data_IF_504723414354
#
_entry.id   IF_504723414354
#
_cell.length_a   1.000
_cell.length_b   1.000
_cell.length_c   1.000
_cell.angle_alpha   90.00
_cell.angle_beta   90.00
_cell.angle_gamma   90.00
#
_symmetry.space_group_name_H-M   'P 1'
#
loop_
_entity.id
_entity.type
_entity.pdbx_description
1 polymer ?
#
# COMPACT_ATOMS: atom_id res chain seq x y z
N UNK A 1 14.50 3.40 7.65
CA UNK A 1 13.67 5.07 8.13
C UNK A 1 13.94 6.09 7.58
N UNK A 2 13.72 6.97 7.26
CA UNK A 2 13.80 8.23 6.65
C UNK A 2 14.60 8.80 7.40
N UNK A 3 15.63 10.34 7.09
CA UNK A 3 16.20 10.58 7.77
C UNK A 3 15.45 11.96 8.73
N UNK A 4 14.23 12.71 8.38
CA UNK A 4 13.55 13.96 8.78
C UNK A 4 12.43 12.81 10.00
N UNK A 5 12.20 11.31 9.19
CA UNK A 5 10.93 10.72 10.97
C UNK A 5 12.22 10.81 11.98
N UNK A 6 13.59 10.27 11.49
CA UNK A 6 14.33 9.76 12.72
C UNK A 6 14.50 11.21 13.33
N UNK A 7 14.95 12.24 13.25
CA UNK A 7 14.96 13.71 13.44
C UNK A 7 13.90 14.14 14.62
N UNK A 8 12.65 13.76 13.43
CA UNK A 8 11.32 13.81 14.70
C UNK A 8 11.26 13.44 15.80
N UNK A 9 11.40 11.82 15.80
CA UNK A 9 11.02 11.26 17.03
C UNK A 9 12.24 11.32 17.89
N UNK A 10 13.51 11.80 17.95
CA UNK A 10 14.27 12.35 18.70
C UNK A 10 13.66 13.52 19.46
N UNK A 11 12.72 13.86 19.28
CA UNK A 11 12.28 15.67 19.52
C UNK A 11 10.71 15.34 20.42
N UNK A 12 10.77 13.81 20.90
CA UNK A 12 9.36 13.33 21.69
C UNK A 12 7.87 14.15 21.48
N UNK A 13 7.74 15.14 19.98
CA UNK A 13 6.41 15.49 19.87
C UNK A 13 5.55 14.59 20.44
N UNK A 14 4.56 14.84 20.83
CA UNK A 14 3.47 14.02 20.96
C UNK A 14 2.16 14.69 19.71
N UNK A 15 1.87 13.58 18.90
CA UNK A 15 0.77 13.93 17.99
C UNK A 15 -0.54 13.88 18.19
N UNK A 16 -1.11 13.32 18.96
CA UNK A 16 -2.11 12.78 19.52
C UNK A 16 -3.75 13.44 19.55
N UNK A 17 -3.27 14.81 20.16
CA UNK A 17 -4.29 15.84 19.66
C UNK A 17 -4.65 15.87 18.63
N UNK A 18 -3.23 15.81 17.24
CA UNK A 18 -3.62 16.33 15.88
C UNK A 18 -4.30 14.81 15.27
N UNK A 19 -5.31 13.78 16.22
CA UNK A 19 -5.44 12.62 15.66
C UNK A 19 -4.33 11.97 14.73
N UNK A 20 -3.00 11.58 15.11
CA UNK A 20 -1.69 10.81 15.31
C UNK A 20 -1.14 10.57 16.41
N UNK A 21 -2.12 9.20 16.69
CA UNK A 21 -1.98 8.48 18.10
C UNK A 21 -0.66 7.33 17.94
N UNK A 22 0.00 7.08 18.76
CA UNK A 22 0.68 5.84 18.73
C UNK A 22 0.41 4.72 19.47
N UNK A 23 0.60 3.69 18.76
CA UNK A 23 0.01 2.42 19.79
C UNK A 23 0.92 1.41 19.53
N UNK A 24 0.88 0.93 20.85
CA UNK A 24 2.11 -0.46 20.94
C UNK A 24 1.52 -1.67 19.81
N UNK A 25 0.53 -1.60 19.87
CA UNK A 25 -0.11 -2.50 18.75
C UNK A 25 -0.17 -2.13 17.46
N UNK A 26 0.17 -2.72 16.39
CA UNK A 26 -0.08 -2.11 15.07
C UNK A 26 -0.22 -2.64 14.09
N UNK A 27 -1.02 -3.93 14.29
CA UNK A 27 -1.25 -4.74 13.35
C UNK A 27 -2.38 -4.40 12.11
N UNK A 28 -1.83 -4.64 10.85
CA UNK A 28 -2.03 -4.34 10.00
C UNK A 28 -4.12 -4.64 9.80
N UNK A 29 -4.04 -3.75 8.77
CA UNK A 29 -5.60 -3.95 8.09
C UNK A 29 -5.63 -4.81 6.87
N UNK A 30 -6.92 -5.27 6.53
CA UNK A 30 -6.63 -6.01 5.28
C UNK A 30 -6.03 -5.26 3.84
N UNK A 31 -6.52 -3.44 4.28
CA UNK A 31 -5.68 -2.93 2.94
C UNK A 31 -4.55 -2.10 3.53
N UNK A 32 -3.55 -2.26 4.44
CA UNK A 32 -2.45 -2.09 4.95
C UNK A 32 -1.55 -2.45 3.86
N UNK A 33 -1.00 -1.46 3.09
CA UNK A 33 0.15 -2.03 2.25
C UNK A 33 1.41 -3.25 2.95
N UNK A 34 1.94 -3.96 1.56
CA UNK A 34 2.84 -5.00 2.43
C UNK A 34 4.28 -4.32 2.47
N UNK A 35 4.52 -4.36 3.73
CA UNK A 35 5.86 -3.68 3.57
C UNK A 35 5.90 -1.91 4.49
N UNK A 36 4.34 -2.05 5.41
CA UNK A 36 3.80 -0.80 5.96
C UNK A 36 4.55 -0.43 7.10
N UNK A 37 5.11 0.75 7.57
CA UNK A 37 5.36 1.09 8.67
C UNK A 37 4.60 1.62 9.60
N UNK A 38 3.61 1.16 10.25
CA UNK A 38 2.57 2.27 10.79
C UNK A 38 3.16 3.41 11.96
N UNK A 39 3.09 4.33 11.91
CA UNK A 39 3.79 5.61 12.36
C UNK A 39 2.70 6.65 13.83
N UNK A 40 1.39 6.40 13.05
CA UNK A 40 0.34 6.85 14.13
C UNK A 40 -1.42 6.85 13.28
N UNK A 41 -1.94 6.09 14.53
CA UNK A 41 -3.44 6.12 14.49
C UNK A 41 -4.28 7.69 14.86
N UNK A 42 -5.41 7.61 13.80
CA UNK A 42 -6.50 8.61 14.01
C UNK A 42 -7.31 8.38 15.27
N UNK A 43 -7.50 7.44 15.57
CA UNK A 43 -8.25 6.78 16.84
C UNK A 43 -9.79 6.86 16.42
N UNK A 44 -9.82 6.90 15.71
CA UNK A 44 -11.69 6.06 15.20
C UNK A 44 -11.18 5.18 13.50
N UNK A 45 -12.37 4.39 13.36
CA UNK A 45 -12.35 3.39 12.44
C UNK A 45 -11.08 2.49 11.12
N UNK A 46 -9.78 2.52 12.81
CA UNK A 46 -8.91 1.57 11.94
C UNK A 46 -8.08 2.83 11.21
N UNK A 47 -8.36 4.28 10.73
CA UNK A 47 -7.52 4.71 10.13
C UNK A 47 -6.06 5.04 10.68
N UNK A 48 -5.29 5.04 10.13
CA UNK A 48 -3.78 4.88 10.01
C UNK A 48 -2.80 5.35 9.27
N UNK A 49 -1.49 6.40 9.39
CA UNK A 49 -0.93 7.03 8.94
C UNK A 49 0.68 5.55 8.95
N UNK A 50 1.14 5.35 7.03
CA UNK A 50 2.31 4.60 7.15
C UNK A 50 3.23 5.51 6.57
N UNK A 51 4.73 4.96 6.67
CA UNK A 51 5.34 5.08 5.28
C UNK A 51 5.36 3.49 4.89
N UNK A 52 6.04 2.90 3.68
CA UNK A 52 5.68 2.05 3.03
C UNK A 52 6.96 1.74 2.51
N UNK A 53 7.50 0.50 2.00
CA UNK A 53 8.83 -0.03 2.11
C UNK A 53 9.06 0.13 0.50
N UNK A 54 9.95 0.81 -0.01
CA UNK A 54 9.82 1.17 -1.17
C UNK A 54 9.66 2.60 -2.12
N UNK A 55 9.43 3.69 -0.92
CA UNK A 55 8.12 4.83 -1.16
C UNK A 55 8.80 5.68 -0.32
N UNK A 56 10.34 5.57 0.19
CA UNK A 56 10.84 6.52 1.35
C UNK A 56 10.27 7.30 2.56
N UNK A 57 10.07 8.35 2.63
CA UNK A 57 9.30 8.65 3.73
C UNK A 57 7.68 9.34 3.29
N UNK A 58 7.38 8.81 2.08
CA UNK A 58 5.88 8.69 1.58
C UNK A 58 4.90 8.45 2.22
N UNK A 59 3.96 9.49 3.01
CA UNK A 59 3.04 9.18 4.01
C UNK A 59 1.30 9.13 2.97
N UNK A 60 0.93 7.76 4.05
CA UNK A 60 -0.05 7.48 3.01
C UNK A 60 -1.29 7.20 4.25
N UNK A 61 -2.23 7.44 3.66
CA UNK A 61 -3.54 7.40 4.77
C UNK A 61 -4.39 6.00 4.88
N UNK A 62 -4.44 5.21 6.04
CA UNK A 62 -5.23 4.00 5.02
C UNK A 62 -6.93 3.93 5.96
N UNK A 63 -7.92 4.16 5.40
CA UNK A 63 -9.10 3.82 5.74
C UNK A 63 -9.79 2.99 5.81
N UNK A 64 -9.62 2.12 6.24
CA UNK A 64 -10.05 0.24 6.51
C UNK A 64 -11.74 0.54 5.83
N UNK A 65 -12.72 1.54 6.19
CA UNK A 65 -14.10 2.03 6.08
C UNK A 65 -14.58 2.04 4.85
N UNK A 66 -13.76 3.06 3.61
CA UNK A 66 -13.75 3.10 2.42
C UNK A 66 -13.58 1.80 1.79
N UNK A 67 -13.44 0.74 1.53
CA UNK A 67 -13.21 0.07 0.65
C UNK A 67 -13.12 0.09 -0.16
N UNK A 68 -12.72 -1.17 -1.38
CA UNK A 68 -11.93 -1.16 -2.44
C UNK A 68 -10.57 -0.30 -2.43
N UNK A 69 -10.35 0.28 -3.75
CA UNK A 69 -9.08 0.81 -3.59
C UNK A 69 -8.71 2.65 -2.70
N UNK A 70 -10.52 2.79 -2.36
CA UNK A 70 -10.62 4.00 -2.08
C UNK A 70 -10.07 4.00 -0.33
N UNK A 71 -9.52 3.08 0.38
CA UNK A 71 -8.96 2.59 1.66
C UNK A 71 -7.80 3.22 1.86
N UNK A 72 -6.81 3.46 0.67
CA UNK A 72 -5.31 4.15 0.66
C UNK A 72 -5.42 5.43 -0.13
N UNK A 73 -4.89 6.35 0.41
CA UNK A 73 -4.06 7.50 -0.44
C UNK A 73 -2.95 7.77 0.32
N UNK A 74 -2.26 8.13 -0.44
CA UNK A 74 -1.32 9.46 -0.29
C UNK A 74 -1.67 10.57 -0.20
N UNK A 75 -0.79 11.11 1.16
CA UNK A 75 -1.14 12.16 1.58
C UNK A 75 0.10 13.69 1.47
N UNK A 76 1.34 12.87 1.55
CA UNK A 76 2.32 13.74 1.61
C UNK A 76 3.81 12.77 0.83
N UNK A 77 4.37 13.64 0.44
CA UNK A 77 5.45 13.38 -0.51
C UNK A 77 6.63 12.30 0.45
N UNK A 78 6.53 13.11 1.66
CA UNK A 78 7.39 13.42 2.77
C UNK A 78 7.34 13.09 4.45
N UNK A 79 7.26 12.94 5.53
CA UNK A 79 7.25 13.67 6.81
C UNK A 79 7.11 14.70 6.90
N UNK A 80 8.15 15.46 6.51
CA UNK A 80 8.23 16.92 6.70
C UNK A 80 7.37 17.82 5.86
N UNK A 81 6.39 17.68 4.12
CA UNK A 81 5.43 17.70 4.20
C UNK A 81 4.26 17.49 4.97
N UNK A 82 3.95 16.22 5.52
CA UNK A 82 2.96 15.78 6.33
C UNK A 82 2.76 16.94 7.27
N UNK A 83 4.31 17.38 8.35
CA UNK A 83 4.03 18.36 8.88
C UNK A 83 3.24 19.29 8.86
N UNK A 84 3.98 19.90 7.70
CA UNK A 84 3.30 21.48 6.83
C UNK A 84 1.81 21.28 6.69
N UNK A 85 1.53 20.21 6.38
CA UNK A 85 0.11 19.83 6.05
C UNK A 85 -0.46 20.10 7.34
N UNK A 86 -0.15 19.13 8.65
CA UNK A 86 -0.97 19.53 9.69
C UNK A 86 -1.28 20.93 10.13
N UNK A 87 0.26 21.38 10.17
CA UNK A 87 0.03 22.96 10.38
C UNK A 87 -0.80 24.11 9.60
N UNK A 88 -1.08 23.31 8.30
CA UNK A 88 -2.39 24.09 7.51
C UNK A 88 -3.74 23.52 7.66
N UNK A 89 -3.82 22.08 8.29
CA UNK A 89 -5.44 21.88 8.59
C UNK A 89 -5.82 21.81 10.27
N UNK A 90 -4.80 22.07 10.79
CA UNK A 90 -5.18 21.84 12.20
C UNK A 90 -4.86 20.08 12.97
N UNK A 91 -5.38 19.42 12.31
CA UNK A 91 -5.08 17.95 12.36
C UNK A 91 -5.29 17.11 11.21
N UNK A 92 -4.85 15.70 11.50
CA UNK A 92 -5.08 14.87 10.13
C UNK A 92 -6.22 14.37 9.80
N UNK A 93 -7.68 14.82 9.87
CA UNK A 93 -8.78 14.45 9.53
C UNK A 93 -8.78 15.22 8.13
N UNK A 94 -8.56 16.54 8.13
CA UNK A 94 -8.90 16.88 6.89
C UNK A 94 -8.32 16.42 5.43
N UNK A 95 -6.79 15.61 5.70
CA UNK A 95 -5.50 15.24 5.34
C UNK A 95 -6.24 13.78 4.55
N UNK A 96 -6.81 12.88 5.70
CA UNK A 96 -7.54 11.63 4.97
C UNK A 96 -8.96 11.68 4.05
N UNK A 97 -9.38 12.68 4.34
CA UNK A 97 -10.51 12.76 3.91
C UNK A 97 -10.78 13.54 2.86
N UNK A 98 -9.56 14.72 2.03
CA UNK A 98 -9.42 14.90 0.97
C UNK A 98 -10.02 14.37 -0.21
N UNK A 99 -9.85 13.01 -0.55
CA UNK A 99 -9.53 13.05 -2.14
C UNK A 99 -11.28 12.55 -2.37
N UNK A 100 -11.87 12.93 -1.43
CA UNK A 100 -13.40 13.09 -1.53
C UNK A 100 -14.20 14.27 -1.95
N UNK A 101 -12.95 15.45 -1.37
CA UNK A 101 -14.17 16.62 -1.32
C UNK A 101 -13.22 17.50 -2.83
N UNK A 102 -14.26 18.92 -3.12
CA UNK A 102 -13.41 19.53 -3.67
C UNK A 102 -12.96 20.48 -2.67
N UNK A 103 -12.53 21.35 -3.26
CA UNK A 103 -11.83 23.07 -2.64
C UNK A 103 -12.55 23.67 -2.07
N UNK A 104 -14.00 23.76 -2.21
CA UNK A 104 -14.80 24.60 -1.28
C UNK A 104 -15.16 23.67 -0.03
N UNK A 105 -15.59 22.27 -0.12
CA UNK A 105 -16.07 21.48 0.78
C UNK A 105 -14.65 20.96 1.31
N UNK A 106 -13.43 21.22 0.97
CA UNK A 106 -12.29 21.11 2.13
C UNK A 106 -12.34 22.39 2.99
N UNK A 107 -12.09 23.56 2.29
CA UNK A 107 -12.25 24.89 2.82
C UNK A 107 -13.27 25.23 4.13
N UNK A 108 -14.36 24.44 3.68
CA UNK A 108 -15.79 24.45 4.99
C UNK A 108 -15.54 24.05 5.75
N UNK A 109 -15.29 22.43 5.75
CA UNK A 109 -14.59 21.92 6.44
C UNK A 109 -13.05 22.51 7.38
N UNK A 110 -12.42 23.14 7.13
CA UNK A 110 -11.60 23.84 8.38
C UNK A 110 -12.31 24.86 8.86
N UNK A 111 -12.37 25.65 8.05
CA UNK A 111 -13.91 26.41 8.90
C UNK A 111 -14.64 25.75 10.01
N UNK A 112 -15.50 24.98 10.04
CA UNK A 112 -16.47 24.25 10.73
C UNK A 112 -15.52 23.94 11.50
N UNK A 113 -14.27 23.45 11.67
CA UNK A 113 -13.63 22.60 12.34
C UNK A 113 -12.46 23.23 12.98
N UNK A 114 -11.96 24.33 13.79
CA UNK A 114 -11.00 24.77 13.65
C UNK A 114 -10.28 24.41 14.93
N UNK A 115 -8.80 24.54 15.09
CA UNK A 115 -7.70 23.94 16.00
C UNK A 115 -8.34 24.80 17.50
N UNK A 116 -8.39 23.25 18.22
CA UNK A 116 -8.30 23.66 20.06
C UNK A 116 -7.35 24.44 20.51
N UNK A 117 -7.14 24.85 21.04
CA UNK A 117 -6.21 25.33 22.55
C UNK A 117 -5.07 24.21 22.69
N UNK A 118 -5.33 23.14 22.89
CA UNK A 118 -4.22 21.90 22.76
C UNK A 118 -3.48 21.66 21.32
N UNK A 119 -4.88 21.45 20.50
CA UNK A 119 -3.55 21.55 19.20
C UNK A 119 -3.00 22.61 18.86
N UNK A 120 -3.05 24.02 18.72
CA UNK A 120 -2.30 24.84 18.40
C UNK A 120 -1.46 25.13 19.16
N UNK A 121 -0.97 24.42 20.88
CA UNK A 121 0.13 24.26 21.69
C UNK A 121 0.93 23.47 21.05
N UNK A 122 0.46 21.97 20.04
CA UNK A 122 1.22 21.43 19.86
C UNK A 122 1.51 21.91 18.00
N UNK A 123 1.24 22.33 17.26
CA UNK A 123 1.14 22.87 15.96
C UNK A 123 2.22 24.05 15.95
N UNK A 124 2.25 24.64 17.54
CA UNK A 124 3.22 26.05 17.62
C UNK A 124 4.89 25.17 18.30
N UNK A 125 4.57 24.57 18.39
CA UNK A 125 5.80 23.83 18.94
C UNK A 125 6.37 22.95 17.87
N UNK A 126 5.57 22.16 17.02
CA UNK A 126 6.06 21.50 15.47
C UNK A 126 6.64 22.88 14.66
N UNK A 127 6.12 24.23 14.54
CA UNK A 127 6.98 25.24 13.64
C UNK A 127 7.55 25.60 14.46
N UNK A 128 8.19 26.06 15.42
CA UNK A 128 9.01 26.04 16.07
C UNK A 128 10.54 24.69 16.40
N UNK A 129 10.13 23.84 16.56
CA UNK A 129 10.78 23.03 17.02
C UNK A 129 12.27 22.45 15.41
N UNK A 130 10.88 22.73 14.39
CA UNK A 130 11.64 22.11 12.74
C UNK A 130 11.94 23.59 12.00
N UNK A 131 11.09 24.84 12.63
CA UNK A 131 11.13 25.53 11.54
C UNK A 131 10.52 25.52 10.21
N UNK A 132 9.74 24.83 10.80
CA UNK A 132 8.14 25.06 9.18
C UNK A 132 7.57 25.80 9.45
N UNK A 133 6.63 25.69 8.12
CA UNK A 133 5.76 26.85 7.93
C UNK A 133 4.49 26.21 7.38
N UNK A 134 3.17 26.54 7.63
CA UNK A 134 1.95 25.65 6.90
C UNK A 134 2.34 25.33 5.51
N UNK A 135 1.25 24.67 4.96
CA UNK A 135 1.56 24.61 3.26
C UNK A 135 0.82 25.29 3.01
N UNK A 136 1.04 26.22 2.10
CA UNK A 136 0.23 27.39 1.72
C UNK A 136 -0.95 27.08 0.87
N UNK A 137 -1.43 25.65 0.32
CA UNK A 137 -2.25 25.20 -0.93
C UNK A 137 -2.59 23.93 -0.67
N UNK A 138 -3.10 23.73 0.75
CA UNK A 138 -3.05 21.83 1.56
C UNK A 138 -3.78 21.12 0.36
N UNK A 139 -4.87 21.64 -0.22
CA UNK A 139 -6.10 21.05 -1.23
C UNK A 139 -5.35 20.86 -2.28
N UNK A 140 -4.94 21.47 -2.93
CA UNK A 140 -4.08 21.60 -4.12
C UNK A 140 -2.83 20.54 -4.26
N UNK A 141 -2.05 20.61 -2.85
CA UNK A 141 -1.27 19.63 -2.97
C UNK A 141 -1.36 18.64 -2.84
N UNK A 142 -2.81 17.63 -1.74
CA UNK A 142 -2.91 17.15 -1.56
C UNK A 142 -3.68 15.75 -3.12
N UNK A 143 -4.44 17.23 -4.18
CA UNK A 143 -5.19 16.38 -5.50
C UNK A 143 -4.13 16.00 -6.20
N UNK A 144 -2.95 17.03 -6.22
CA UNK A 144 -1.68 16.69 -7.42
C UNK A 144 -1.39 15.84 -6.67
N UNK A 145 -0.78 15.47 -5.95
CA UNK A 145 -0.10 13.90 -5.74
C UNK A 145 -0.95 13.18 -5.64
N UNK A 146 -1.96 13.06 -5.59
CA UNK A 146 -3.04 11.89 -5.53
C UNK A 146 -3.26 11.24 -7.04
N UNK A 147 -3.28 12.87 -7.67
CA UNK A 147 -3.32 12.22 -9.48
C UNK A 147 -2.04 12.38 -9.89
N UNK A 148 -1.01 12.22 -9.51
CA UNK A 148 0.25 12.01 -9.52
C UNK A 148 0.81 10.51 -9.42
N UNK A 149 0.35 10.07 -8.50
CA UNK A 149 1.02 8.64 -7.96
C UNK A 149 0.42 7.49 -8.00
N UNK A 150 0.71 6.63 -8.39
CA UNK A 150 0.35 4.68 -9.05
C UNK A 150 0.10 4.36 -7.89
N UNK A 151 -1.22 4.07 -7.66
CA UNK A 151 -1.03 3.30 -6.92
C UNK A 151 -1.09 1.89 -6.82
N UNK A 152 -0.87 1.23 -7.98
CA UNK A 152 -0.78 0.05 -8.84
C UNK A 152 0.36 -0.51 -8.39
N UNK A 153 1.47 0.34 -8.19
CA UNK A 153 2.66 0.42 -7.42
C UNK A 153 2.59 -0.54 -5.72
N UNK A 154 1.68 -0.16 -5.33
CA UNK A 154 1.80 -1.08 -3.69
C UNK A 154 1.47 -2.51 -4.13
N UNK A 155 1.39 -2.91 -3.35
CA UNK A 155 1.37 -4.54 -3.02
C UNK A 155 1.08 -4.72 -1.69
N UNK A 156 -0.28 -5.38 -1.98
CA UNK A 156 -1.36 -6.11 -0.46
C UNK A 156 -1.21 -7.68 -0.65
N UNK A 157 -1.67 -7.92 0.88
CA UNK A 157 -2.17 -9.46 1.11
C UNK A 157 -2.80 -9.59 0.25
N UNK A 158 -3.03 -10.91 0.09
CA UNK A 158 -4.33 -11.68 0.24
C UNK A 158 -5.92 -11.17 0.24
N UNK A 159 -6.09 -10.44 1.24
CA UNK A 159 -7.30 -10.20 2.18
C UNK A 159 -7.60 -9.37 1.60
N UNK A 160 -6.78 -8.33 1.16
CA UNK A 160 -7.06 -7.13 -0.11
C UNK A 160 -7.95 -6.99 -1.27
N UNK A 161 -7.72 -8.18 -1.49
CA UNK A 161 -8.82 -9.35 -3.00
C UNK A 161 -9.74 -9.87 -2.31
N UNK A 162 -9.54 -10.21 -1.23
CA UNK A 162 -10.82 -10.95 -0.56
C UNK A 162 -12.68 -10.32 -0.69
N UNK A 163 -13.19 -10.75 -1.59
CA UNK A 163 -14.83 -9.89 -1.40
C UNK A 163 -15.24 -9.86 0.07
N UNK A 164 -14.69 -11.18 0.72
CA UNK A 164 -15.54 -11.13 2.11
C UNK A 164 -15.31 -10.00 2.76
N UNK A 165 -13.59 -9.59 2.75
CA UNK A 165 -13.19 -8.62 3.49
C UNK A 165 -13.18 -7.26 2.78
N UNK A 166 -13.31 -7.17 1.19
CA UNK A 166 -13.22 -6.17 0.59
C UNK A 166 -14.57 -6.44 -0.57
N UNK A 167 -15.21 -5.82 -0.59
CA UNK A 167 -16.20 -6.25 -1.73
C UNK A 167 -15.95 -5.71 -2.69
N UNK A 168 -15.19 -4.45 -2.45
CA UNK A 168 -15.16 -3.69 -3.90
C UNK A 168 -13.52 -3.74 -4.05
N UNK A 169 -13.25 -4.37 -3.74
CA UNK A 169 -11.36 -4.76 -4.17
C UNK A 169 -11.59 -5.01 -5.89
N UNK A 170 -10.56 -4.37 -6.31
CA UNK A 170 -10.24 -4.52 -7.46
C UNK A 170 -9.60 -5.53 -8.14
N UNK A 171 -9.81 -6.30 -8.89
CA UNK A 171 -9.51 -7.37 -9.41
C UNK A 171 -7.96 -7.92 -9.45
N UNK A 172 -7.91 -8.85 -8.61
CA UNK A 172 -6.32 -9.10 -8.70
C UNK A 172 -5.67 -9.10 -9.55
N UNK A 173 -4.80 -8.34 -10.17
CA UNK A 173 -3.45 -8.54 -11.51
C UNK A 173 -2.34 -9.71 -11.35
N UNK A 174 -3.08 -10.83 -11.58
CA UNK A 174 -2.22 -12.18 -11.33
C UNK A 174 -0.62 -11.72 -12.51
N UNK A 175 -0.02 -11.46 -11.40
CA UNK A 175 1.61 -11.56 -11.47
C UNK A 175 1.89 -13.25 -12.13
N UNK A 176 1.29 -13.70 -13.17
CA UNK A 176 1.97 -14.57 -13.93
C UNK A 176 3.58 -15.50 -13.98
N UNK A 177 4.66 -14.11 -13.26
CA UNK A 177 5.55 -14.91 -13.13
C UNK A 177 6.09 -15.73 -12.55
N UNK A 178 5.27 -16.79 -13.18
CA UNK A 178 5.98 -18.29 -11.87
C UNK A 178 7.49 -18.05 -11.61
N UNK A 179 8.13 -18.26 -10.94
CA UNK A 179 9.58 -18.53 -10.24
C UNK A 179 9.63 -19.89 -10.05
N UNK A 180 10.32 -20.42 -10.84
CA UNK A 180 10.84 -21.92 -10.80
C UNK A 180 11.68 -22.33 -9.80
N UNK A 181 11.60 -22.88 -8.76
CA UNK A 181 12.49 -23.02 -7.73
C UNK A 181 12.87 -24.37 -7.78
N UNK A 182 13.64 -24.91 -8.82
CA UNK A 182 14.14 -26.50 -8.98
C UNK A 182 15.10 -25.90 -10.16
N UNK A 183 16.11 -26.52 -10.41
CA UNK A 183 17.05 -26.27 -11.49
C UNK A 183 15.93 -27.99 -12.58
N UNK A 184 15.63 -27.48 -13.43
CA UNK A 184 15.71 -28.83 -14.46
C UNK A 184 16.71 -30.02 -14.44
N UNK A 185 17.94 -29.49 -14.39
CA UNK A 185 19.09 -29.50 -14.08
C UNK A 185 19.74 -30.35 -13.01
N UNK A 186 19.39 -30.11 -11.98
CA UNK A 186 19.73 -30.82 -10.68
C UNK A 186 20.63 -29.34 -10.29
N UNK A 187 20.73 -28.38 -10.51
CA UNK A 187 21.03 -27.37 -9.28
C UNK A 187 19.50 -26.60 -8.69
N UNK A 188 20.26 -26.48 -7.48
CA UNK A 188 18.88 -26.11 -6.48
C UNK A 188 19.37 -24.44 -6.67
N UNK A 189 18.53 -23.62 -6.94
CA UNK A 189 18.62 -22.26 -6.85
C UNK A 189 17.83 -21.65 -7.86
N UNK A 190 17.38 -19.98 -7.59
CA UNK A 190 16.37 -19.10 -8.13
C UNK A 190 17.53 -18.77 -9.29
N UNK A 191 17.48 -19.65 -10.45
CA UNK A 191 17.73 -19.29 -11.89
C UNK A 191 16.45 -18.72 -12.74
N UNK A 192 16.84 -17.57 -13.44
CA UNK A 192 16.27 -17.19 -14.18
C UNK A 192 16.25 -18.20 -15.12
N UNK A 193 15.12 -18.91 -16.09
CA UNK A 193 14.54 -19.28 -16.97
C UNK A 193 15.30 -18.69 -18.30
N UNK A 194 16.12 -18.90 -18.99
CA UNK A 194 16.34 -18.21 -20.35
C UNK A 194 15.85 -16.99 -21.05
N UNK A 195 15.77 -17.07 -22.02
CA UNK A 195 14.94 -15.92 -22.79
C UNK A 195 13.34 -16.23 -22.71
N UNK A 196 13.20 -14.83 -22.17
CA UNK A 196 11.67 -15.09 -21.84
C UNK A 196 10.86 -14.66 -23.41
N UNK A 197 10.26 -15.33 -24.06
CA UNK A 197 9.67 -15.46 -25.24
C UNK A 197 7.65 -15.18 -25.08
N UNK A 198 7.27 -14.36 -24.82
CA UNK A 198 5.70 -13.96 -24.59
C UNK A 198 4.62 -15.17 -25.28
N UNK A 199 3.96 -15.81 -25.19
CA UNK A 199 2.93 -16.35 -26.21
C UNK A 199 1.64 -16.25 -25.64
N UNK A 200 1.24 -15.96 -24.40
CA UNK A 200 -0.34 -15.28 -24.09
C UNK A 200 -1.35 -16.57 -24.56
N UNK A 201 -1.34 -17.76 -24.89
CA UNK A 201 -2.36 -18.27 -25.55
C UNK A 201 -3.23 -19.07 -24.24
N UNK A 202 -4.41 -18.74 -24.55
CA UNK A 202 -5.38 -19.88 -24.00
C UNK A 202 -5.95 -21.18 -24.49
N UNK A 203 -6.00 -22.33 -24.06
CA UNK A 203 -6.57 -23.42 -24.43
C UNK A 203 -7.09 -24.34 -24.18
N UNK A 204 -7.98 -25.12 -23.97
CA UNK A 204 -8.50 -26.30 -23.14
C UNK A 204 -8.54 -27.95 -23.54
N UNK A 205 -8.10 -28.21 -22.19
CA UNK A 205 -7.59 -29.42 -22.40
C UNK A 205 -8.02 -30.29 -21.01
N UNK A 206 -8.35 -31.44 -21.16
CA UNK A 206 -8.82 -32.67 -20.04
C UNK A 206 -10.32 -32.15 -19.34
N UNK A 207 -10.83 -30.93 -20.53
CA UNK A 207 -12.25 -30.33 -19.68
C UNK A 207 -11.83 -29.08 -18.64
N UNK A 208 -10.41 -28.79 -18.81
CA UNK A 208 -10.01 -27.41 -17.93
C UNK A 208 -9.34 -26.13 -19.08
N UNK A 209 -9.57 -24.83 -18.82
CA UNK A 209 -8.76 -23.99 -19.44
C UNK A 209 -7.58 -24.04 -18.66
N UNK A 210 -6.81 -24.17 -20.05
CA UNK A 210 -5.41 -23.45 -19.94
C UNK A 210 -4.31 -22.40 -20.43
N UNK A 211 -3.65 -21.61 -19.42
CA UNK A 211 -3.08 -20.44 -20.45
C UNK A 211 -1.56 -20.92 -20.25
N UNK A 212 -0.62 -20.48 -21.22
CA UNK A 212 0.59 -20.06 -21.51
C UNK A 212 0.98 -18.99 -21.82
N UNK A 213 1.57 -18.29 -20.73
CA UNK A 213 2.07 -17.18 -20.24
C UNK A 213 3.11 -16.73 -21.25
N UNK A 214 4.36 -17.50 -21.28
CA UNK A 214 5.35 -17.62 -22.08
C UNK A 214 6.43 -18.69 -22.08
N UNK A 215 7.32 -18.86 -22.71
CA UNK A 215 8.43 -20.13 -23.29
C UNK A 215 9.43 -19.43 -23.03
N UNK A 216 10.62 -19.85 -22.46
CA UNK A 216 11.64 -19.62 -22.11
C UNK A 216 12.65 -20.67 -22.41
N UNK A 217 13.74 -20.09 -22.99
CA UNK A 217 14.92 -20.71 -23.79
C UNK A 217 16.27 -20.37 -23.67
N UNK A 218 16.27 -21.45 -23.01
CA UNK A 218 17.40 -21.79 -22.11
C UNK A 218 18.47 -22.05 -23.09
N UNK A 219 19.81 -22.51 -22.69
CA UNK A 219 21.10 -23.02 -23.38
C UNK A 219 21.08 -24.21 -23.92
N UNK A 220 20.09 -25.07 -22.80
CA UNK A 220 20.15 -26.88 -22.76
C UNK A 220 18.55 -27.16 -23.34
N UNK A 221 17.99 -25.98 -23.28
CA UNK A 221 15.99 -26.79 -23.42
C UNK A 221 15.11 -25.58 -23.68
N UNK A 222 13.85 -25.83 -23.51
CA UNK A 222 12.68 -24.87 -23.18
C UNK A 222 12.04 -25.25 -22.39
N UNK A 223 12.07 -24.36 -21.32
CA UNK A 223 10.71 -24.54 -20.12
C UNK A 223 9.61 -23.45 -20.63
N UNK A 224 8.07 -24.67 -20.04
CA UNK A 224 6.96 -24.05 -20.81
C UNK A 224 6.47 -23.94 -19.58
N UNK A 225 5.94 -22.51 -19.27
CA UNK A 225 4.88 -22.71 -17.83
C UNK A 225 3.17 -22.95 -18.14
N UNK A 226 2.74 -23.68 -17.71
CA UNK A 226 1.30 -24.08 -18.11
C UNK A 226 0.28 -23.25 -16.46
N UNK A 227 -0.03 -22.34 -16.89
CA UNK A 227 -1.22 -22.03 -15.53
C UNK A 227 -2.47 -22.95 -15.75
N UNK A 228 -3.67 -23.15 -15.24
CA UNK A 228 -4.79 -23.76 -15.22
C UNK A 228 -5.44 -23.10 -14.26
N UNK A 229 -6.54 -22.57 -15.41
CA UNK A 229 -7.91 -21.42 -14.68
C UNK A 229 -8.21 -22.72 -13.27
N UNK A 230 -8.30 -22.15 -11.85
CA UNK A 230 -8.84 -22.65 -10.59
C UNK A 230 -10.09 -21.82 -10.55
N UNK A 231 -11.12 -22.51 -10.06
CA UNK A 231 -12.42 -21.63 -9.19
C UNK A 231 -11.79 -21.13 -8.05
N UNK A 232 -12.38 -20.09 -7.76
CA UNK A 232 -11.71 -19.45 -6.78
C UNK A 232 -12.21 -19.66 -5.02
N UNK A 233 -13.19 -20.59 -5.49
CA UNK A 233 -13.79 -21.34 -4.30
C UNK A 233 -13.02 -22.28 -3.84
N UNK A 234 -11.89 -22.44 -3.96
CA UNK A 234 -11.00 -23.99 -3.27
C UNK A 234 -10.10 -22.87 -2.61
N UNK A 235 -10.13 -22.78 -1.12
CA UNK A 235 -9.07 -23.03 -0.44
C UNK A 235 -7.61 -23.32 -0.88
N UNK A 236 -6.87 -23.40 -1.82
CA UNK A 236 -5.86 -23.98 -2.07
C UNK A 236 -4.64 -24.43 -0.59
N UNK A 237 -5.66 -25.71 0.30
CA UNK A 237 -4.72 -26.22 1.11
C UNK A 237 -3.06 -26.62 0.59
N UNK A 238 -2.05 -25.69 0.90
CA UNK A 238 -0.57 -26.31 0.70
C UNK A 238 -0.65 -27.92 0.21
N UNK A 239 -0.82 -28.11 -0.18
CA UNK A 239 -0.58 -29.60 -1.07
C UNK A 239 0.90 -29.69 -0.64
N UNK A 240 1.39 -30.48 0.30
CA UNK A 240 2.28 -31.22 0.39
C UNK A 240 2.70 -31.85 -1.18
N UNK A 241 4.08 -31.46 -1.43
CA UNK A 241 4.93 -32.14 -2.63
C UNK A 241 4.91 -33.64 -2.86
N UNK A 242 3.84 -34.25 -3.64
CA UNK A 242 3.98 -35.24 -4.03
C UNK A 242 5.42 -35.57 -4.63
N UNK A 243 5.65 -36.76 -4.38
CA UNK A 243 7.18 -37.45 -4.78
C UNK A 243 6.45 -38.20 -6.18
N UNK A 244 7.64 -37.97 -7.07
CA UNK A 244 7.32 -38.62 -8.51
C UNK A 244 7.64 -39.60 -8.49
N UNK A 245 6.82 -41.03 -8.24
CA UNK A 245 7.55 -42.33 -8.52
C UNK A 245 7.78 -42.39 -9.48
N UNK A 246 9.24 -43.06 -10.22
CA UNK A 246 9.67 -42.90 -11.82
C UNK A 246 9.22 -44.46 -11.44
N UNK A 247 8.46 -44.79 -12.47
CA UNK A 247 8.94 -46.12 -13.08
C UNK A 247 9.28 -46.50 -14.67
#
# INVERSE_FOLDING_TARGET
MAAFYQKFLRKHLDLSSLSVMRREDNDPYFCTPKGASIFGWAGVDGIHFCFVRGFGETVFAISPMNGGKDCVHVIARDFNDFLRLLLATGDSAALEQAWQWDEAQFDAFLAENPPTDEQKAVLSQISTVFSLTPMERPWQYLRKLQAEFDLSKLKFTEDFYDPEMNPDAPEQKVDWKVYFDGSFWGHHGRERAGREVPVQKWFSWAGRDWFVPSVYVCSKGIVVDFCMRAEASARIQKSTTMPFEQT
#
